data_IF_912323221489
#
_entry.id   IF_912323221489
#
_cell.length_a   1.000
_cell.length_b   1.000
_cell.length_c   1.000
_cell.angle_alpha   90.00
_cell.angle_beta   90.00
_cell.angle_gamma   90.00
#
_symmetry.space_group_name_H-M   'P 1'
#
loop_
_entity.id
_entity.type
_entity.pdbx_description
1 polymer ?
#
# COMPACT_ATOMS: atom_id res chain seq x y z
N UNK A 1 3.80 -28.74 21.87
CA UNK A 1 3.73 -26.93 21.62
C UNK A 1 2.90 -27.34 20.59
N UNK A 2 1.84 -26.13 20.66
CA UNK A 2 0.69 -26.03 18.97
C UNK A 2 1.17 -25.54 17.77
N UNK A 3 0.64 -26.46 16.68
CA UNK A 3 0.90 -25.78 15.34
C UNK A 3 0.80 -24.55 15.51
N UNK A 4 1.74 -23.55 15.11
CA UNK A 4 1.34 -22.17 15.05
C UNK A 4 0.28 -22.43 13.66
N UNK A 5 -1.02 -21.70 13.92
CA UNK A 5 -2.13 -21.50 12.55
C UNK A 5 -1.45 -20.64 11.43
N UNK A 6 -1.58 -21.22 10.42
CA UNK A 6 -1.19 -20.77 8.89
C UNK A 6 -1.48 -18.89 9.36
N UNK A 7 -0.57 -18.29 9.08
CA UNK A 7 -1.00 -16.66 8.79
C UNK A 7 -2.11 -16.96 8.21
N UNK A 8 -3.34 -16.08 8.58
CA UNK A 8 -4.62 -16.11 7.78
C UNK A 8 -4.53 -15.30 6.24
N UNK A 9 -4.76 -15.69 5.37
CA UNK A 9 -4.49 -15.42 4.19
C UNK A 9 -4.79 -14.08 3.89
N UNK A 10 -4.00 -13.06 3.54
CA UNK A 10 -4.38 -11.71 3.07
C UNK A 10 -5.08 -11.37 1.97
N UNK A 11 -5.71 -10.55 2.01
CA UNK A 11 -6.34 -10.61 0.83
C UNK A 11 -6.41 -9.65 -0.21
N UNK A 12 -5.40 -10.06 -0.91
CA UNK A 12 -4.84 -9.10 -1.91
C UNK A 12 -5.90 -8.04 -3.17
N UNK A 13 -6.23 -7.12 -3.30
CA UNK A 13 -7.02 -6.00 -3.44
C UNK A 13 -6.23 -4.85 -4.62
N UNK A 14 -6.62 -5.57 -6.07
CA UNK A 14 -5.81 -4.62 -6.94
C UNK A 14 -6.61 -3.52 -7.52
N UNK A 15 -6.18 -2.42 -6.92
CA UNK A 15 -6.43 -1.11 -7.29
C UNK A 15 -6.11 -0.60 -9.07
N UNK A 16 -7.28 0.37 -9.53
CA UNK A 16 -7.24 0.46 -10.84
C UNK A 16 -6.27 1.51 -11.34
N UNK A 17 -5.81 2.17 -10.32
CA UNK A 17 -4.36 3.46 -10.45
C UNK A 17 -3.57 3.53 -9.15
N UNK A 18 -2.43 4.11 -9.27
CA UNK A 18 -1.83 4.65 -7.92
C UNK A 18 -2.44 5.81 -7.56
N UNK A 19 -3.80 6.57 -7.96
CA UNK A 19 -4.66 7.39 -7.79
C UNK A 19 -5.11 6.69 -6.77
N UNK A 20 -5.94 6.04 -7.04
CA UNK A 20 -6.58 5.49 -5.87
C UNK A 20 -6.06 4.81 -4.38
N UNK A 21 -4.57 4.10 -5.15
CA UNK A 21 -4.16 3.73 -3.75
C UNK A 21 -3.79 5.38 -3.03
N UNK A 22 -3.32 6.24 -3.47
CA UNK A 22 -2.83 7.27 -2.63
C UNK A 22 -4.04 7.79 -1.91
N UNK A 23 -5.14 8.29 -2.89
CA UNK A 23 -6.50 8.32 -1.78
C UNK A 23 -6.38 7.69 -0.27
N UNK A 24 -6.60 6.44 -0.66
CA UNK A 24 -6.64 5.49 0.13
C UNK A 24 -5.68 5.21 1.44
N UNK A 25 -4.21 5.83 0.99
CA UNK A 25 -3.26 5.91 2.33
C UNK A 25 -3.45 7.50 2.67
N UNK A 26 -4.18 8.40 2.05
CA UNK A 26 -3.74 9.86 2.65
C UNK A 26 -5.24 10.08 3.23
N UNK A 27 -6.42 9.48 3.20
CA UNK A 27 -7.02 9.02 3.59
C UNK A 27 -7.12 8.50 5.33
N UNK A 28 -6.41 7.70 5.38
CA UNK A 28 -5.67 7.17 6.85
C UNK A 28 -4.90 7.50 7.50
N UNK A 29 -3.88 8.60 6.54
CA UNK A 29 -3.00 9.35 7.17
C UNK A 29 -3.71 10.29 8.25
N UNK A 30 -4.63 10.89 7.70
CA UNK A 30 -5.47 12.09 8.28
C UNK A 30 -5.93 11.28 9.42
N UNK A 31 -6.01 10.17 9.49
CA UNK A 31 -7.21 9.21 10.46
C UNK A 31 -5.78 9.21 11.85
N UNK A 32 -4.82 10.12 11.55
CA UNK A 32 -3.52 9.46 13.05
C UNK A 32 -2.87 8.11 13.18
N UNK A 33 -3.01 7.38 12.02
CA UNK A 33 -3.19 5.75 12.12
C UNK A 33 -1.72 5.62 11.59
N UNK A 34 -0.99 5.59 11.28
CA UNK A 34 0.77 5.01 10.65
C UNK A 34 0.53 5.00 9.88
N UNK A 35 0.33 5.39 8.71
CA UNK A 35 0.08 4.56 7.06
C UNK A 35 1.30 4.89 6.16
N UNK A 36 1.74 3.56 5.88
CA UNK A 36 2.74 3.72 4.99
C UNK A 36 2.15 2.83 3.62
N UNK A 37 3.23 2.92 2.17
CA UNK A 37 3.21 1.89 1.24
C UNK A 37 4.44 1.30 1.00
N UNK A 38 3.95 -0.03 0.43
CA UNK A 38 5.37 -0.83 0.36
C UNK A 38 5.62 -0.47 -0.97
N UNK A 39 6.91 -0.86 -1.22
CA UNK A 39 7.32 -1.23 -2.39
C UNK A 39 8.18 -2.10 -3.00
N UNK A 40 8.03 -2.97 -3.87
CA UNK A 40 9.13 -3.88 -4.28
C UNK A 40 8.36 -4.77 -5.78
N UNK A 41 9.20 -5.70 -6.60
CA UNK A 41 8.88 -6.44 -7.30
C UNK A 41 8.43 -7.38 -6.85
N UNK A 42 7.36 -7.87 -7.79
CA UNK A 42 7.10 -9.28 -7.63
C UNK A 42 8.02 -10.25 -8.71
N UNK A 43 7.60 -11.19 -8.65
CA UNK A 43 8.87 -12.35 -9.44
C UNK A 43 8.77 -12.20 -10.91
N UNK A 44 7.61 -11.58 -11.09
CA UNK A 44 7.69 -11.19 -12.89
C UNK A 44 8.41 -10.06 -12.74
N UNK A 45 9.37 -9.35 -12.00
CA UNK A 45 9.76 -8.14 -12.39
C UNK A 45 8.89 -6.89 -12.25
N UNK A 46 7.74 -7.20 -12.19
CA UNK A 46 6.65 -6.05 -12.29
C UNK A 46 6.85 -4.89 -11.21
N UNK A 47 6.38 -3.64 -11.14
CA UNK A 47 6.48 -2.56 -10.24
C UNK A 47 5.29 -2.79 -9.19
N UNK A 48 5.41 -3.52 -7.67
CA UNK A 48 3.93 -2.94 -7.19
C UNK A 48 4.14 -1.48 -6.03
N UNK A 49 3.33 -1.26 -5.80
CA UNK A 49 3.37 -0.24 -4.33
C UNK A 49 1.83 -0.97 -3.96
N UNK A 50 1.63 -0.58 -2.56
CA UNK A 50 0.67 -1.47 -1.78
C UNK A 50 0.59 -1.18 -0.44
N UNK A 51 -0.70 -1.21 0.08
CA UNK A 51 -1.11 -0.41 1.97
C UNK A 51 -1.57 -1.86 2.22
N UNK A 52 -0.99 -1.81 3.17
CA UNK A 52 -1.75 -3.27 4.00
C UNK A 52 -2.71 -2.72 4.82
N UNK A 53 -4.30 -3.27 5.30
CA UNK A 53 -5.13 -2.39 5.75
C UNK A 53 -5.35 -3.38 6.61
N UNK A 54 -5.49 -3.31 8.74
CA UNK A 54 -5.97 -4.10 8.97
C UNK A 54 -7.32 -3.51 9.61
N UNK A 55 -8.50 -4.01 9.05
CA UNK A 55 -9.54 -3.56 9.52
C UNK A 55 -10.13 -4.28 10.22
N UNK A 56 -10.22 -3.59 12.19
CA UNK A 56 -10.49 -4.26 13.27
C UNK A 56 -12.23 -4.16 12.93
N UNK A 57 -13.28 -5.49 13.82
CA UNK A 57 -14.27 -5.10 13.90
C UNK A 57 -15.13 -5.30 12.98
N UNK A 58 -15.04 -5.40 11.87
CA UNK A 58 -15.82 -5.04 10.55
C UNK A 58 -17.23 -5.71 10.37
N UNK A 59 -17.28 -7.06 10.86
CA UNK A 59 -18.53 -8.00 11.19
C UNK A 59 -18.22 -9.31 12.37
N UNK A 60 -17.49 -9.40 13.26
CA UNK A 60 -16.93 -10.37 14.10
C UNK A 60 -15.61 -11.41 13.70
N UNK A 61 -14.60 -10.76 12.28
CA UNK A 61 -13.87 -11.39 12.03
C UNK A 61 -12.90 -11.18 11.94
N UNK A 62 -12.21 -11.35 13.04
CA UNK A 62 -10.89 -11.04 13.89
C UNK A 62 -9.97 -10.27 13.16
N UNK A 63 -10.50 -8.95 12.68
CA UNK A 63 -9.32 -8.52 11.79
C UNK A 63 -8.68 -8.58 10.31
N UNK A 64 -9.95 -8.71 9.65
CA UNK A 64 -9.35 -9.22 8.09
C UNK A 64 -7.98 -8.29 7.43
N UNK A 65 -6.82 -8.88 7.28
CA UNK A 65 -6.17 -8.47 6.30
C UNK A 65 -6.31 -8.21 5.07
N UNK A 66 -5.94 -7.35 4.73
CA UNK A 66 -6.51 -6.31 3.20
C UNK A 66 -5.16 -5.85 2.92
N UNK A 67 -4.52 -6.12 1.58
CA UNK A 67 -3.82 -5.74 0.82
C UNK A 67 -4.08 -4.69 -0.74
N UNK A 68 -4.12 -3.60 -0.58
CA UNK A 68 -4.71 -2.74 -1.29
C UNK A 68 -3.58 -2.54 -2.22
N UNK A 69 -3.05 -2.72 -3.31
CA UNK A 69 -2.30 -2.64 -4.36
C UNK A 69 -2.37 -2.21 -5.96
N UNK A 70 -1.51 -1.58 -6.25
CA UNK A 70 -1.18 -1.53 -7.95
C UNK A 70 0.11 -1.76 -8.70
N UNK A 71 -0.22 -2.13 -9.83
CA UNK A 71 0.42 -2.10 -10.79
C UNK A 71 1.36 -0.72 -10.99
N UNK A 72 2.63 -0.31 -11.52
CA UNK A 72 3.11 1.01 -11.88
C UNK A 72 3.91 1.33 -12.37
N UNK A 73 4.05 2.14 -13.07
CA UNK A 73 4.93 2.59 -14.19
C UNK A 73 6.68 2.56 -13.33
N UNK A 74 7.62 2.76 -14.21
CA UNK A 74 9.12 2.62 -13.54
C UNK A 74 9.15 4.09 -13.23
N UNK A 75 8.32 5.01 -13.29
CA UNK A 75 8.85 6.25 -13.03
C UNK A 75 8.53 6.23 -11.43
N UNK A 76 7.63 5.38 -11.14
CA UNK A 76 7.50 5.32 -9.39
C UNK A 76 8.25 4.68 -8.68
N UNK A 77 9.50 4.20 -9.28
CA UNK A 77 10.92 3.21 -8.19
C UNK A 77 11.60 3.96 -7.50
N UNK A 78 11.65 5.37 -7.87
CA UNK A 78 12.38 6.23 -6.95
C UNK A 78 11.87 7.41 -6.18
N UNK A 79 11.94 7.22 -5.47
CA UNK A 79 11.57 8.10 -3.94
C UNK A 79 11.42 7.52 -2.58
N UNK A 80 11.11 8.47 -1.65
CA UNK A 80 10.66 8.23 -0.47
C UNK A 80 9.54 8.29 0.15
N UNK A 81 8.44 9.16 -0.67
CA UNK A 81 7.28 9.64 -0.33
C UNK A 81 6.30 9.67 -1.91
N UNK A 82 5.12 9.14 -1.06
CA UNK A 82 4.06 9.94 -2.44
C UNK A 82 3.43 10.80 -1.86
N UNK A 83 3.71 11.98 -3.08
CA UNK A 83 3.42 13.39 -2.16
C UNK A 83 1.92 13.48 -2.93
N UNK A 84 0.83 13.75 -2.48
CA UNK A 84 -0.66 14.00 -2.24
C UNK A 84 -0.73 15.28 -2.46
N UNK A 85 -1.29 15.72 -3.59
CA UNK A 85 -1.87 17.64 -3.51
C UNK A 85 -3.63 17.17 -4.42
N UNK A 86 -4.37 18.12 -3.82
CA UNK A 86 -5.25 18.61 -4.13
C UNK A 86 -5.51 19.78 -3.72
N UNK A 87 -6.16 20.44 -5.15
CA UNK A 87 -6.75 21.94 -5.21
C UNK A 87 -7.27 22.04 -5.94
N UNK A 88 -8.07 22.96 -6.45
CA UNK A 88 -9.22 23.75 -7.19
C UNK A 88 -8.44 23.07 -8.99
N UNK A 89 -7.38 22.66 -8.95
CA UNK A 89 -6.47 22.55 -10.62
C UNK A 89 -6.90 20.97 -10.77
N UNK A 90 -7.26 20.16 -9.42
CA UNK A 90 -7.50 18.91 -9.55
C UNK A 90 -6.47 18.00 -8.56
N UNK A 91 -6.44 16.67 -8.71
CA UNK A 91 -5.62 15.86 -8.14
C UNK A 91 -4.26 15.74 -8.56
N UNK A 92 -3.37 15.26 -8.03
CA UNK A 92 -2.11 15.28 -8.41
C UNK A 92 -1.16 14.73 -7.24
N UNK A 93 -0.19 13.37 -8.28
CA UNK A 93 0.38 12.69 -7.55
C UNK A 93 2.01 12.36 -7.88
N UNK A 94 2.31 12.78 -6.73
CA UNK A 94 4.05 12.91 -7.36
C UNK A 94 4.73 12.33 -6.24
N UNK A 95 6.00 11.90 -6.87
CA UNK A 95 7.64 11.17 -5.71
C UNK A 95 7.93 12.54 -5.24
N UNK A 96 8.24 12.30 -3.68
CA UNK A 96 9.39 13.32 -3.00
C UNK A 96 10.01 12.01 -2.19
N UNK A 97 11.23 12.75 -1.94
CA UNK A 97 12.88 12.34 -1.41
C UNK A 97 12.29 13.07 -0.40
N UNK A 98 11.69 13.54 0.49
CA UNK A 98 11.27 13.88 2.22
C UNK A 98 9.78 14.47 1.97
N UNK A 99 8.87 13.96 3.24
CA UNK A 99 7.99 14.99 3.37
C UNK A 99 7.91 16.17 2.82
N UNK A 100 6.43 16.99 1.99
CA UNK A 100 6.19 17.85 1.85
C UNK A 100 5.23 18.68 2.86
N UNK A 101 5.93 19.82 3.00
CA UNK A 101 4.41 21.23 4.35
C UNK A 101 3.53 21.13 3.22
N UNK A 102 2.44 21.44 3.97
CA UNK A 102 1.03 21.90 3.31
C UNK A 102 0.72 20.67 2.33
N UNK A 103 1.04 19.24 2.36
CA UNK A 103 0.55 18.43 1.61
C UNK A 103 0.92 17.04 2.03
N UNK A 104 -0.14 16.15 1.69
CA UNK A 104 -0.28 14.70 1.95
C UNK A 104 1.02 13.77 1.91
N UNK A 105 2.33 13.46 2.73
CA UNK A 105 2.96 12.77 2.50
C UNK A 105 3.32 11.56 2.73
N UNK A 106 2.87 10.41 2.04
CA UNK A 106 2.78 8.93 2.70
C UNK A 106 4.43 8.50 2.42
N UNK A 107 4.81 7.81 3.42
CA UNK A 107 6.04 7.12 3.26
C UNK A 107 5.80 5.70 2.50
N UNK A 108 6.98 5.72 1.39
CA UNK A 108 7.05 4.31 0.59
C UNK A 108 8.87 3.69 1.51
N UNK A 109 7.94 2.46 1.90
CA UNK A 109 9.24 1.45 2.45
C UNK A 109 9.30 0.46 1.38
N UNK A 110 10.51 0.41 0.48
CA UNK A 110 11.32 -0.48 0.03
C UNK A 110 11.36 -1.71 0.50
N UNK A 111 11.11 -2.82 -0.25
CA UNK A 111 10.92 -4.02 0.53
C UNK A 111 11.91 -5.02 -0.45
N UNK A 112 13.02 -5.87 0.01
CA UNK A 112 14.02 -6.56 -0.78
C UNK A 112 13.29 -7.52 -1.89
N UNK A 113 12.16 -8.44 -1.29
CA UNK A 113 11.32 -9.29 -1.43
C UNK A 113 9.47 -8.90 -1.64
N UNK A 114 8.83 -9.62 -2.24
CA UNK A 114 7.28 -9.68 -1.69
C UNK A 114 7.54 -10.20 -1.03
N UNK A 115 6.81 -10.02 0.58
CA UNK A 115 6.73 -10.86 1.75
C UNK A 115 5.78 -11.95 1.59
N UNK A 116 6.06 -13.16 1.48
CA UNK A 116 5.36 -14.38 1.94
C UNK A 116 3.84 -14.57 1.93
N UNK A 117 3.34 -13.71 2.64
CA UNK A 117 2.06 -13.62 3.12
C UNK A 117 1.14 -12.68 2.55
N UNK A 118 1.89 -11.70 1.70
CA UNK A 118 0.94 -10.93 0.79
C UNK A 118 0.19 -11.47 -0.33
N UNK A 119 1.01 -12.44 -0.83
CA UNK A 119 0.53 -13.18 -2.32
C UNK A 119 0.21 -14.53 -1.77
N UNK A 120 -0.80 -15.45 -1.39
CA UNK A 120 -0.20 -16.80 -1.46
C UNK A 120 0.20 -17.43 -3.01
N UNK A 121 1.25 -18.10 -2.52
CA UNK A 121 1.39 -19.30 -3.89
C UNK A 121 0.50 -19.72 -4.78
N UNK A 122 -0.69 -19.18 -4.43
CA UNK A 122 -1.88 -19.87 -5.52
C UNK A 122 -2.82 -18.80 -5.67
N UNK A 123 -2.11 -18.01 -6.82
CA UNK A 123 -3.18 -17.11 -7.17
C UNK A 123 -3.19 -17.38 -8.91
N UNK A 124 -4.13 -18.37 -9.60
CA UNK A 124 -3.93 -18.92 -10.93
C UNK A 124 -4.51 -17.08 -11.89
#
# INVERSE_FOLDING_TARGET
>A
MKESAKPSNVIPIRLKSINDLARMASSTTLMMQPTYVVRYRDDKGRLILGFLAVFRDFYNYYGLPLFYYCLVDEKFAKGNYLIVRSDESGERIELGKSPRPGFVSVPIIDLDRAPEFLFPKEID
#
